data_IF_427290094427
#
_entry.id   IF_427290094427
#
_cell.length_a   1.000
_cell.length_b   1.000
_cell.length_c   1.000
_cell.angle_alpha   90.00
_cell.angle_beta   90.00
_cell.angle_gamma   90.00
#
_symmetry.space_group_name_H-M   'P 1'
#
loop_
_entity.id
_entity.type
_entity.pdbx_description
1 polymer ?
#
# COMPACT_ATOMS: atom_id res chain seq x y z
N UNK A 1 14.40 -9.20 7.67
CA UNK A 1 14.12 -10.09 6.57
C UNK A 1 15.15 -9.35 4.83
N UNK A 2 15.83 -10.49 4.68
CA UNK A 2 16.58 -10.45 3.51
C UNK A 2 15.77 -9.67 2.05
N UNK A 3 16.20 -9.82 0.98
CA UNK A 3 15.77 -9.44 0.08
C UNK A 3 15.09 -10.47 -0.48
N UNK A 4 15.89 -11.83 -0.89
CA UNK A 4 14.84 -12.83 -1.10
C UNK A 4 13.55 -12.91 -0.54
N UNK A 5 13.55 -13.08 0.93
CA UNK A 5 12.48 -13.61 1.92
C UNK A 5 11.68 -12.66 1.33
N UNK A 6 11.59 -11.19 1.39
CA UNK A 6 10.61 -10.56 1.39
C UNK A 6 9.84 -11.08 0.01
N UNK A 7 10.36 -10.95 -1.37
CA UNK A 7 10.00 -10.93 -2.66
C UNK A 7 9.16 -12.55 -2.93
N UNK A 8 9.82 -13.37 -2.12
CA UNK A 8 9.32 -14.81 -1.82
C UNK A 8 8.02 -14.24 -1.27
N UNK A 9 7.64 -14.07 -0.08
CA UNK A 9 6.75 -13.66 1.12
C UNK A 9 5.36 -12.39 0.14
N UNK A 10 5.66 -11.49 -0.32
CA UNK A 10 4.97 -10.97 -1.32
C UNK A 10 4.36 -11.81 -2.49
N UNK A 11 5.26 -12.76 -3.20
CA UNK A 11 4.92 -13.55 -4.59
C UNK A 11 3.73 -14.45 -3.93
N UNK A 12 4.09 -15.49 -2.54
CA UNK A 12 3.75 -16.20 -2.25
C UNK A 12 2.22 -15.87 -1.71
N UNK A 13 2.10 -14.22 -1.44
CA UNK A 13 0.40 -14.14 -0.90
C UNK A 13 -0.02 -13.45 -1.86
N UNK A 14 0.64 -13.08 -2.91
CA UNK A 14 -0.24 -12.58 -4.79
C UNK A 14 -0.68 -14.07 -4.84
N UNK A 15 0.09 -14.98 -4.49
CA UNK A 15 -0.40 -16.35 -5.63
C UNK A 15 -1.98 -16.77 -4.47
N UNK A 16 -1.66 -16.50 -3.45
CA UNK A 16 -2.61 -17.33 -2.30
C UNK A 16 -3.97 -16.09 -2.43
N UNK A 17 -3.52 -14.60 -2.93
CA UNK A 17 -5.00 -13.88 -3.19
C UNK A 17 -5.54 -13.65 -4.73
N UNK A 18 -4.94 -14.26 -5.47
CA UNK A 18 -4.47 -14.21 -6.91
C UNK A 18 -5.11 -12.57 -6.84
N UNK A 19 -4.11 -12.15 -6.56
CA UNK A 19 -3.77 -10.41 -6.69
C UNK A 19 -3.58 -10.28 -8.21
N UNK A 20 -3.85 -8.80 -8.83
CA UNK A 20 -3.60 -8.29 -10.34
C UNK A 20 -2.37 -7.59 -10.25
N UNK A 21 -1.65 -7.26 -9.07
CA UNK A 21 -1.09 -6.17 -8.73
C UNK A 21 -0.37 -6.37 -7.57
N UNK A 22 1.14 -6.20 -7.39
CA UNK A 22 1.77 -5.98 -6.54
C UNK A 22 2.57 -3.90 -6.24
N UNK A 23 2.21 -3.19 -5.37
CA UNK A 23 2.60 -1.79 -5.54
C UNK A 23 3.75 -1.73 -4.40
N UNK A 24 4.52 -1.06 -5.17
CA UNK A 24 5.70 -0.78 -4.99
C UNK A 24 6.11 0.55 -4.35
N UNK A 25 6.84 0.95 -3.25
CA UNK A 25 7.45 2.35 -3.50
C UNK A 25 8.90 2.69 -3.95
N UNK A 26 8.84 3.63 -4.81
CA UNK A 26 10.29 3.46 -5.62
C UNK A 26 11.26 4.45 -5.16
N UNK A 27 11.35 5.26 -3.86
CA UNK A 27 12.08 6.19 -3.58
C UNK A 27 13.04 5.98 -3.32
N UNK A 28 13.28 4.39 -2.86
CA UNK A 28 14.07 4.03 -1.99
C UNK A 28 14.48 2.35 -2.27
N UNK A 29 14.82 2.60 -3.88
CA UNK A 29 15.73 1.56 -5.16
C UNK A 29 14.28 0.67 -5.63
N UNK A 30 13.74 1.57 -6.45
CA UNK A 30 12.50 0.57 -6.72
C UNK A 30 12.80 -0.22 -8.13
N UNK A 31 13.86 -0.15 -8.71
CA UNK A 31 14.58 -0.51 -9.78
C UNK A 31 15.28 -2.50 -8.82
N UNK A 32 15.27 -2.19 -7.29
CA UNK A 32 15.78 -3.19 -7.05
C UNK A 32 14.96 -4.11 -6.54
N UNK A 33 13.48 -3.27 -6.25
CA UNK A 33 12.75 -3.82 -5.46
C UNK A 33 11.39 -4.81 -6.89
N UNK A 34 11.60 -4.27 -8.06
CA UNK A 34 10.99 -4.57 -9.10
C UNK A 34 12.08 -6.30 -9.31
N UNK A 35 13.41 -6.16 -9.31
CA UNK A 35 14.31 -7.53 -9.61
C UNK A 35 13.83 -8.34 -8.22
N UNK A 36 13.68 -8.05 -7.33
CA UNK A 36 13.81 -8.89 -5.92
C UNK A 36 12.36 -9.61 -6.40
N UNK A 37 11.34 -8.70 -6.60
CA UNK A 37 9.85 -9.62 -6.92
C UNK A 37 10.15 -10.49 -8.38
N UNK A 38 10.77 -10.47 -9.26
CA UNK A 38 11.13 -11.31 -10.69
C UNK A 38 11.76 -12.22 -10.12
N UNK A 39 12.91 -12.15 -9.22
CA UNK A 39 13.78 -13.25 -8.69
C UNK A 39 13.00 -14.18 -8.22
N UNK A 40 12.41 -13.52 -6.91
CA UNK A 40 11.64 -14.51 -6.03
C UNK A 40 10.13 -14.75 -7.02
N UNK A 41 9.63 -14.46 -8.33
CA UNK A 41 8.49 -15.28 -8.99
C UNK A 41 9.19 -16.34 -9.56
N UNK A 42 10.64 -16.01 -10.55
CA UNK A 42 10.80 -17.09 -10.89
C UNK A 42 11.79 -18.49 -10.46
N UNK A 43 11.87 -18.09 -8.95
CA UNK A 43 11.88 -19.06 -8.11
C UNK A 43 11.01 -19.88 -7.98
N UNK A 44 9.72 -19.27 -6.93
CA UNK A 44 8.32 -19.70 -7.09
C UNK A 44 7.92 -20.94 -9.03
N UNK A 45 8.10 -20.09 -9.92
CA UNK A 45 7.83 -21.00 -11.11
C UNK A 45 8.26 -21.92 -11.27
N UNK A 46 10.11 -22.21 -10.92
CA UNK A 46 10.89 -23.37 -11.13
C UNK A 46 10.53 -24.20 -10.34
N UNK A 47 10.18 -24.14 -9.15
CA UNK A 47 9.67 -24.75 -7.81
C UNK A 47 8.33 -25.63 -7.71
N UNK A 48 7.42 -25.05 -9.35
CA UNK A 48 6.52 -25.55 -9.61
C UNK A 48 5.00 -24.92 -8.34
N UNK A 49 5.33 -23.82 -7.35
CA UNK A 49 4.48 -23.46 -6.66
C UNK A 49 3.43 -22.38 -7.33
N UNK A 50 3.72 -21.77 -8.22
CA UNK A 50 2.88 -20.96 -9.51
C UNK A 50 1.76 -21.88 -9.62
N UNK A 51 1.70 -22.81 -9.81
CA UNK A 51 1.02 -23.81 -10.65
C UNK A 51 0.63 -23.22 -12.30
N UNK A 52 1.53 -22.52 -12.87
CA UNK A 52 1.24 -22.22 -13.91
C UNK A 52 0.40 -20.73 -14.51
N UNK A 53 0.43 -20.36 -12.76
CA UNK A 53 -0.26 -18.81 -12.95
C UNK A 53 0.76 -17.56 -13.93
N UNK A 54 0.20 -16.40 -13.57
CA UNK A 54 1.21 -15.78 -13.92
C UNK A 54 1.70 -14.96 -13.07
N UNK A 55 2.80 -14.13 -13.46
CA UNK A 55 3.06 -13.34 -12.70
C UNK A 55 2.69 -11.89 -12.22
N UNK A 56 1.79 -11.48 -10.88
CA UNK A 56 1.09 -10.00 -10.91
C UNK A 56 1.76 -8.75 -11.65
N UNK A 57 1.23 -7.78 -11.71
CA UNK A 57 1.93 -6.57 -12.19
C UNK A 57 2.76 -5.56 -11.40
N UNK A 58 4.23 -5.25 -11.19
CA UNK A 58 4.49 -5.03 -10.19
C UNK A 58 4.13 -2.90 -11.06
N UNK A 59 3.45 -2.51 -9.88
CA UNK A 59 2.76 -1.25 -10.13
C UNK A 59 4.18 -0.13 -8.86
N UNK A 60 4.95 0.78 -9.72
CA UNK A 60 5.78 1.66 -8.88
C UNK A 60 5.31 2.49 -8.77
N UNK A 61 5.27 3.23 -7.42
CA UNK A 61 4.72 4.30 -7.01
C UNK A 61 5.58 5.22 -6.09
N UNK A 62 5.63 6.56 -7.01
CA UNK A 62 6.61 7.02 -6.20
C UNK A 62 5.65 8.45 -5.38
N UNK A 63 6.25 8.57 -4.00
CA UNK A 63 5.63 9.17 -3.09
C UNK A 63 5.83 10.88 -3.36
N UNK A 64 5.49 11.39 -3.80
CA UNK A 64 5.49 13.25 -4.03
C UNK A 64 5.19 14.39 -3.27
N UNK A 65 4.38 13.43 -2.35
CA UNK A 65 3.84 14.44 -1.09
C UNK A 65 4.11 13.79 -0.11
N UNK A 66 3.89 14.65 1.11
CA UNK A 66 4.01 13.99 2.55
C UNK A 66 3.11 12.82 2.86
N UNK A 67 3.76 12.24 3.97
CA UNK A 67 2.93 11.55 4.59
C UNK A 67 1.23 11.67 4.82
N UNK A 68 1.52 12.82 5.26
CA UNK A 68 -0.26 13.42 5.69
C UNK A 68 -1.22 13.35 4.13
N UNK A 69 -0.58 13.94 3.39
CA UNK A 69 -1.51 14.57 2.22
C UNK A 69 -1.51 12.97 1.07
N UNK A 70 -0.87 11.99 1.73
CA UNK A 70 -1.25 10.74 1.28
C UNK A 70 -1.78 9.91 1.90
N UNK A 71 -2.28 10.30 3.26
CA UNK A 71 -2.82 8.95 4.17
C UNK A 71 -4.14 9.70 4.11
N UNK A 72 -4.49 10.94 3.92
CA UNK A 72 -5.12 11.71 4.00
C UNK A 72 -7.18 11.39 3.31
N UNK A 73 -6.66 11.15 2.10
CA UNK A 73 -8.20 10.71 1.13
C UNK A 73 -8.24 9.17 1.16
N UNK A 74 -7.49 8.57 1.94
CA UNK A 74 -7.36 7.17 2.09
C UNK A 74 -8.49 7.10 3.57
N UNK A 75 -8.11 7.93 4.93
CA UNK A 75 -9.04 8.15 6.13
C UNK A 75 -9.97 8.10 5.68
N UNK A 76 -10.19 9.62 4.70
CA UNK A 76 -11.86 9.94 4.33
C UNK A 76 -12.59 8.69 3.75
N UNK A 77 -12.01 7.80 3.19
CA UNK A 77 -12.97 6.80 2.54
C UNK A 77 -13.21 5.48 4.10
N UNK A 78 -12.06 5.81 5.08
CA UNK A 78 -12.52 5.14 5.61
C UNK A 78 -13.64 5.78 6.79
N UNK A 79 -13.45 6.81 7.00
CA UNK A 79 -14.58 7.82 7.63
C UNK A 79 -15.81 7.44 7.18
N UNK A 80 -16.00 7.41 5.59
CA UNK A 80 -17.67 7.05 5.03
C UNK A 80 -17.82 5.39 4.89
N UNK A 81 -17.03 4.61 5.82
CA UNK A 81 -17.37 2.94 5.86
C UNK A 81 -17.09 2.78 4.18
N UNK A 82 -16.49 3.01 3.43
CA UNK A 82 -16.03 2.84 2.34
C UNK A 82 -14.84 1.37 2.06
N UNK A 83 -14.10 1.68 3.25
CA UNK A 83 -12.77 0.71 3.14
C UNK A 83 -12.92 -0.27 4.24
N UNK A 84 -12.93 -1.58 4.45
CA UNK A 84 -13.37 -2.76 5.07
C UNK A 84 -12.12 -3.71 5.06
N UNK A 85 -12.12 -4.52 6.40
CA UNK A 85 -10.58 -5.09 6.61
C UNK A 85 -11.30 -6.67 7.14
N UNK A 86 -11.04 -7.30 6.54
CA UNK A 86 -11.60 -8.82 6.97
C UNK A 86 -10.66 -9.77 7.92
N UNK A 87 -11.11 -9.58 9.44
CA UNK A 87 -10.52 -9.99 10.42
C UNK A 87 -9.55 -9.22 11.17
N UNK A 88 -8.95 -9.45 11.97
CA UNK A 88 -8.70 -8.69 13.13
C UNK A 88 -6.91 -8.22 12.41
N UNK A 89 -6.47 -7.01 12.12
CA UNK A 89 -5.34 -6.82 11.34
C UNK A 89 -4.29 -5.82 13.11
N UNK A 90 -4.44 -6.47 14.00
CA UNK A 90 -3.66 -5.72 15.31
C UNK A 90 -3.01 -4.99 14.78
N UNK A 91 -1.46 -5.53 14.43
CA UNK A 91 -0.29 -4.52 14.20
C UNK A 91 -0.73 -3.27 13.29
N UNK A 92 -0.97 -3.66 12.14
CA UNK A 92 -1.49 -2.41 11.28
C UNK A 92 -2.51 -1.33 11.79
N UNK A 93 -3.26 -1.88 12.60
CA UNK A 93 -4.90 -1.17 13.14
C UNK A 93 -3.92 -0.22 13.99
N UNK A 94 -3.17 -0.75 15.27
CA UNK A 94 -2.26 0.13 16.19
C UNK A 94 -1.63 0.89 15.38
N UNK A 95 -0.94 0.76 14.37
CA UNK A 95 -0.04 1.86 13.64
C UNK A 95 -1.23 3.03 13.37
N UNK A 96 -2.50 2.39 12.67
CA UNK A 96 -3.40 3.38 12.35
C UNK A 96 -4.35 4.17 13.08
N UNK A 97 -3.81 3.66 14.28
CA UNK A 97 -4.93 4.34 15.91
C UNK A 97 -3.95 5.30 16.61
N UNK A 98 -2.68 4.57 16.60
CA UNK A 98 -1.87 5.88 17.12
C UNK A 98 -0.74 6.92 16.53
N UNK A 99 -0.48 6.60 15.01
CA UNK A 99 0.27 7.46 14.02
C UNK A 99 -0.22 8.60 14.29
N UNK A 100 0.46 10.16 14.04
CA UNK A 100 -0.04 11.05 14.46
C UNK A 100 0.94 12.18 13.39
N UNK A 101 0.80 13.21 12.59
CA UNK A 101 1.53 13.75 11.87
C UNK A 101 2.50 14.58 12.46
N UNK A 102 3.47 14.42 11.38
CA UNK A 102 4.90 14.65 12.19
C UNK A 102 5.56 13.55 12.81
N UNK A 103 5.08 12.96 13.10
CA UNK A 103 5.68 11.27 13.37
C UNK A 103 6.38 10.81 11.83
N UNK A 104 7.64 9.40 11.95
CA UNK A 104 7.53 8.96 11.05
C UNK A 104 6.50 7.87 9.97
N UNK A 105 6.36 7.81 9.12
CA UNK A 105 5.06 6.86 8.65
C UNK A 105 5.54 5.51 9.19
N UNK A 106 4.53 4.93 9.81
CA UNK A 106 4.35 3.51 10.08
C UNK A 106 4.99 2.41 8.62
N UNK A 107 5.74 1.84 8.89
CA UNK A 107 5.64 0.73 7.29
C UNK A 107 4.04 0.18 7.15
N UNK A 108 3.39 -0.02 8.05
CA UNK A 108 2.43 -0.67 7.72
C UNK A 108 1.20 0.07 7.20
N UNK A 109 1.24 1.04 8.03
CA UNK A 109 0.23 2.13 7.27
C UNK A 109 0.48 2.48 6.11
N UNK A 110 1.90 3.19 5.95
CA UNK A 110 2.16 3.37 4.54
C UNK A 110 1.87 2.56 3.41
N UNK A 111 2.54 1.54 3.37
CA UNK A 111 1.92 -0.19 2.54
C UNK A 111 0.66 -0.16 2.38
N UNK A 112 -0.46 0.38 3.97
CA UNK A 112 -1.67 0.21 3.56
C UNK A 112 -2.20 1.32 2.57
N UNK A 113 -1.79 2.56 2.34
CA UNK A 113 -2.22 3.94 2.44
C UNK A 113 -1.90 3.39 0.16
N UNK A 114 -0.86 2.93 0.31
CA UNK A 114 -0.40 2.85 -0.86
C UNK A 114 -1.51 1.60 -2.23
N UNK A 115 -1.77 0.58 -1.10
CA UNK A 115 -2.48 -0.51 -1.81
C UNK A 115 -4.02 -0.14 -1.89
N UNK A 116 -4.43 0.73 -0.85
CA UNK A 116 -5.86 1.39 -0.81
C UNK A 116 -6.05 2.30 -1.73
N UNK A 117 -4.64 3.26 -2.63
CA UNK A 117 -5.19 4.09 -3.30
C UNK A 117 -4.75 3.57 -4.69
N UNK A 118 -4.44 2.81 -5.02
CA UNK A 118 -4.53 1.84 -5.99
C UNK A 118 -5.64 1.26 -6.46
N UNK A 119 -6.35 0.78 -5.08
CA UNK A 119 -7.83 -0.31 -5.61
C UNK A 119 -8.79 1.25 -5.30
N UNK A 120 -8.56 2.38 -5.12
CA UNK A 120 -9.64 3.29 -4.95
C UNK A 120 -10.41 4.21 -6.37
N UNK A 121 -11.43 4.21 -6.49
CA UNK A 121 -11.88 4.58 -7.61
C UNK A 121 -11.41 5.98 -7.54
N UNK A 122 -10.71 6.63 -8.90
CA UNK A 122 -9.73 7.85 -9.19
C UNK A 122 -11.01 9.19 -8.96
N UNK A 123 -12.70 8.57 -9.38
CA UNK A 123 -13.45 9.56 -9.17
C UNK A 123 -13.60 10.10 -7.53
N UNK A 124 -13.91 8.89 -6.60
CA UNK A 124 -14.03 8.81 -5.20
C UNK A 124 -12.66 9.66 -4.77
N UNK A 125 -11.67 9.16 -5.39
CA UNK A 125 -10.76 10.31 -4.55
C UNK A 125 -10.28 11.39 -4.85
N UNK A 126 -10.91 11.65 -6.23
CA UNK A 126 -11.10 13.36 -6.62
C UNK A 126 -12.23 13.93 -6.21
N UNK A 127 -13.35 13.06 -5.92
CA UNK A 127 -14.40 13.82 -5.10
C UNK A 127 -14.01 14.58 -3.67
N UNK A 128 -12.93 13.31 -3.12
CA UNK A 128 -12.49 13.36 -1.65
C UNK A 128 -11.64 14.30 -1.54
N UNK A 129 -10.72 14.39 -2.87
CA UNK A 129 -9.86 15.24 -2.95
C UNK A 129 -10.39 16.97 -2.73
N UNK A 130 -11.25 17.09 -4.03
CA UNK A 130 -11.85 18.39 -4.31
C UNK A 130 -12.52 18.89 -2.84
N UNK A 131 -13.21 18.11 -1.56
CA UNK A 131 -13.76 18.42 -0.31
C UNK A 131 -12.84 18.60 0.72
N UNK A 132 -11.27 18.52 0.53
CA UNK A 132 -10.19 19.19 1.41
C UNK A 132 -10.18 20.50 1.39
N UNK A 133 -11.24 21.33 1.98
CA UNK A 133 -10.67 22.67 2.99
C UNK A 133 -10.99 22.24 4.37
N UNK A 134 -9.38 22.30 4.71
CA UNK A 134 -9.06 21.67 5.96
C UNK A 134 -8.87 23.48 6.85
N UNK A 135 -10.18 23.77 7.27
CA UNK A 135 -10.71 24.96 8.22
C UNK A 135 -10.35 24.78 9.71
N UNK A 136 -9.81 23.32 9.96
CA UNK A 136 -9.79 23.04 11.40
C UNK A 136 -8.66 23.59 12.03
N UNK A 137 -7.83 24.46 11.45
CA UNK A 137 -6.75 25.15 11.66
C UNK A 137 -7.34 26.83 11.53
N UNK A 138 -8.22 27.32 11.28
CA UNK A 138 -8.47 28.78 10.80
C UNK A 138 -9.51 28.90 12.31
N UNK A 139 -8.79 29.61 12.63
CA UNK A 139 -9.40 30.71 14.33
C UNK A 139 -8.41 30.27 15.56
N UNK A 140 -7.63 29.60 15.23
CA UNK A 140 -6.19 29.59 16.36
C UNK A 140 -5.62 31.30 16.39
N UNK A 141 -6.09 32.19 16.86
CA UNK A 141 -5.37 33.26 17.49
C UNK A 141 -3.87 32.74 18.35
#
# INVERSE_FOLDING_TARGET
>A
MGANDWGLTACRLALALKADAIVVESNYGGDMARQVLSQAWEQLRRDGTTAGQIMPRVLEVTAKVGKRLRAEPIAQLYEQGLIHHVGARVRLEEQMATWVVGMDSPDRMDAAVHGLTELADPDQLAAVAGHIHDDRLGGRR
#
